data_IF_009025489674
#
_entry.id   IF_009025489674
#
_cell.length_a   1.000
_cell.length_b   1.000
_cell.length_c   1.000
_cell.angle_alpha   90.00
_cell.angle_beta   90.00
_cell.angle_gamma   90.00
#
_symmetry.space_group_name_H-M   'P 1'
#
loop_
_entity.id
_entity.type
_entity.pdbx_description
1 polymer ?
#
# COMPACT_ATOMS: atom_id res chain seq x y z
N UNK A 1 13.33 -16.05 1.80
CA UNK A 1 13.60 -16.15 3.32
C UNK A 1 13.65 -13.79 3.03
N UNK A 2 12.36 -13.62 3.46
CA UNK A 2 12.06 -12.18 4.10
C UNK A 2 12.62 -11.88 5.40
N UNK A 3 13.43 -10.51 4.97
CA UNK A 3 14.48 -9.97 5.90
C UNK A 3 13.53 -9.71 7.46
N UNK A 4 14.64 -10.00 8.39
CA UNK A 4 13.32 -9.41 9.68
C UNK A 4 13.88 -7.90 9.96
N UNK A 5 12.98 -7.15 9.31
CA UNK A 5 12.66 -5.56 9.32
C UNK A 5 11.58 -5.90 10.34
N UNK A 6 11.21 -4.90 11.46
CA UNK A 6 10.36 -5.07 12.20
C UNK A 6 9.03 -4.00 11.37
N UNK A 7 9.09 -3.63 10.16
CA UNK A 7 8.20 -3.09 9.37
C UNK A 7 7.52 -4.06 8.54
N UNK A 8 6.15 -3.88 8.58
CA UNK A 8 5.39 -4.34 7.41
C UNK A 8 5.97 -4.69 5.94
N UNK A 9 6.24 -5.80 4.98
CA UNK A 9 6.29 -5.79 3.75
C UNK A 9 4.76 -5.43 2.98
N UNK A 10 5.47 -4.76 1.92
CA UNK A 10 4.08 -4.05 0.95
C UNK A 10 3.03 -5.18 1.18
N UNK A 11 3.49 -6.40 0.44
CA UNK A 11 2.48 -7.65 0.22
C UNK A 11 1.87 -7.65 1.63
N UNK A 12 2.41 -7.84 2.49
CA UNK A 12 1.83 -8.57 3.84
C UNK A 12 0.67 -7.36 4.12
N UNK A 13 1.29 -6.09 3.59
CA UNK A 13 0.13 -4.34 4.03
C UNK A 13 -0.97 -4.48 3.30
N UNK A 14 -1.13 -5.23 2.10
CA UNK A 14 -1.54 -5.33 0.93
C UNK A 14 -2.46 -6.54 1.74
N UNK A 15 -2.45 -7.48 2.00
CA UNK A 15 -2.93 -8.72 2.19
C UNK A 15 -3.65 -8.35 3.35
N UNK A 16 -3.48 -7.62 4.11
CA UNK A 16 -4.04 -7.19 5.61
C UNK A 16 -4.75 -6.13 4.91
N UNK A 17 -4.96 -5.48 4.19
CA UNK A 17 -5.80 -4.15 3.95
C UNK A 17 -7.13 -4.74 3.17
N UNK A 18 -6.94 -6.23 1.99
CA UNK A 18 -7.56 -6.51 1.49
C UNK A 18 -9.09 -7.27 2.59
N UNK A 19 -7.94 -7.73 3.52
CA UNK A 19 -9.03 -8.61 4.44
C UNK A 19 -9.73 -7.54 5.30
N UNK A 20 -9.67 -6.54 5.50
CA UNK A 20 -10.13 -5.73 6.29
C UNK A 20 -11.09 -5.14 5.20
N UNK A 21 -11.02 -4.88 3.95
CA UNK A 21 -11.66 -4.66 3.09
C UNK A 21 -13.41 -5.40 2.70
N UNK A 22 -12.51 -6.60 2.84
CA UNK A 22 -13.90 -7.78 2.41
C UNK A 22 -14.29 -7.89 3.93
N UNK A 23 -13.89 -8.09 5.40
CA UNK A 23 -14.97 -7.73 6.16
C UNK A 23 -15.56 -6.54 6.36
N UNK A 24 -15.49 -5.20 5.50
CA UNK A 24 -16.14 -4.27 5.79
C UNK A 24 -17.44 -4.18 4.58
N UNK A 25 -16.88 -5.28 3.43
CA UNK A 25 -18.12 -5.42 2.67
C UNK A 25 -19.13 -6.44 2.74
N UNK A 26 -18.87 -7.69 3.34
CA UNK A 26 -19.36 -8.30 4.26
C UNK A 26 -20.76 -7.96 4.73
N UNK A 27 -20.38 -6.44 5.76
CA UNK A 27 -21.39 -6.37 6.80
C UNK A 27 -21.60 -6.65 7.92
N UNK A 28 -20.88 -7.52 8.48
CA UNK A 28 -21.10 -7.99 9.41
C UNK A 28 -20.00 -7.55 10.64
N UNK A 29 -19.39 -6.68 9.56
CA UNK A 29 -18.70 -5.59 11.41
C UNK A 29 -19.52 -4.88 11.70
N UNK A 30 -20.14 -4.72 12.69
CA UNK A 30 -20.29 -3.56 13.70
C UNK A 30 -20.14 -2.34 13.65
N UNK A 31 -20.98 -1.17 13.69
CA UNK A 31 -20.38 0.03 13.30
C UNK A 31 -19.69 0.75 14.02
N UNK A 32 -19.57 0.44 15.46
CA UNK A 32 -18.10 0.87 16.02
C UNK A 32 -17.03 0.05 15.87
N UNK A 33 -17.23 -1.22 15.67
CA UNK A 33 -15.71 -1.15 14.56
C UNK A 33 -15.23 -1.14 13.33
N UNK A 34 -16.50 -0.74 12.50
CA UNK A 34 -15.98 -0.07 11.31
C UNK A 34 -14.94 1.11 11.13
N UNK A 35 -15.53 1.88 12.32
CA UNK A 35 -14.38 3.45 12.29
C UNK A 35 -13.27 2.55 12.53
N UNK A 36 -12.74 1.62 13.18
CA UNK A 36 -11.22 1.35 13.87
C UNK A 36 -10.61 0.47 12.92
N UNK A 37 -11.29 -0.40 11.85
CA UNK A 37 -11.36 -1.08 10.35
C UNK A 37 -10.91 -0.01 9.30
N UNK A 38 -11.96 1.19 9.45
CA UNK A 38 -11.11 2.02 8.53
C UNK A 38 -9.95 2.99 9.03
N UNK A 39 -10.03 2.87 10.23
CA UNK A 39 -8.79 3.90 10.28
C UNK A 39 -7.71 2.97 10.30
N UNK A 40 -7.87 1.62 10.67
CA UNK A 40 -6.53 0.29 10.60
C UNK A 40 -6.38 0.37 8.82
N UNK A 41 -7.17 0.62 8.17
CA UNK A 41 -7.15 0.42 6.56
C UNK A 41 -6.56 1.47 6.18
N UNK A 42 -6.56 2.51 6.48
CA UNK A 42 -6.37 4.02 6.00
C UNK A 42 -4.36 4.08 6.35
N UNK A 43 -4.30 2.92 7.54
CA UNK A 43 -2.71 3.35 7.91
C UNK A 43 -2.07 2.67 6.81
N UNK A 44 -2.37 1.14 6.50
CA UNK A 44 -2.22 0.31 5.60
C UNK A 44 -1.62 0.96 4.16
N UNK A 45 -2.54 1.27 3.48
CA UNK A 45 -2.99 2.25 3.07
C UNK A 45 -1.66 3.01 2.06
N UNK A 46 -1.36 3.82 3.66
CA UNK A 46 -0.50 5.16 3.78
C UNK A 46 0.84 4.23 3.89
N UNK A 47 1.30 2.72 4.32
CA UNK A 47 2.06 2.42 4.30
C UNK A 47 2.54 1.48 2.87
N UNK A 48 1.69 1.27 2.48
CA UNK A 48 1.29 0.64 1.32
C UNK A 48 2.04 2.11 -0.10
N UNK A 49 1.32 2.88 0.04
CA UNK A 49 2.07 4.42 -0.68
C UNK A 49 3.51 5.02 -0.71
N UNK A 50 3.76 4.97 0.39
CA UNK A 50 4.95 4.63 0.87
C UNK A 50 5.94 3.94 0.65
N UNK A 51 5.51 2.59 0.65
CA UNK A 51 6.56 1.47 0.00
C UNK A 51 6.70 1.59 -1.47
N UNK A 52 5.80 2.21 -2.14
CA UNK A 52 5.69 2.07 -3.56
C UNK A 52 6.58 3.59 -3.73
N UNK A 53 6.29 4.41 -3.07
CA UNK A 53 6.93 6.26 -3.64
C UNK A 53 8.84 5.47 -3.16
N UNK A 54 9.19 5.01 -2.28
CA UNK A 54 10.34 4.39 -2.11
C UNK A 54 10.85 3.90 -3.20
N UNK A 55 9.94 2.43 -3.38
CA UNK A 55 10.39 1.61 -4.84
C UNK A 55 10.79 2.97 -6.06
N UNK A 56 9.83 3.75 -6.43
CA UNK A 56 9.88 4.72 -7.57
C UNK A 56 11.31 5.44 -7.59
N UNK A 57 11.45 6.02 -6.40
CA UNK A 57 12.63 7.05 -5.97
C UNK A 57 13.75 6.41 -6.40
N UNK A 58 13.91 4.97 -5.80
CA UNK A 58 15.33 4.05 -5.96
C UNK A 58 15.45 3.79 -7.74
N UNK A 59 14.01 3.22 -7.94
CA UNK A 59 14.04 3.09 -9.93
C UNK A 59 14.17 4.06 -10.59
N UNK A 60 13.92 5.86 -9.88
CA UNK A 60 14.67 7.02 -10.77
C UNK A 60 16.11 7.50 -10.30
N UNK A 61 16.47 7.06 -9.56
CA UNK A 61 17.81 7.20 -9.07
C UNK A 61 18.62 6.09 -10.31
N UNK A 62 18.10 4.99 -10.11
CA UNK A 62 18.99 4.26 -11.06
C UNK A 62 18.61 4.48 -12.53
N UNK A 63 17.19 5.32 -13.28
CA UNK A 63 17.00 5.82 -14.40
C UNK A 63 18.42 6.52 -15.17
N UNK A 64 18.43 7.48 -13.57
CA UNK A 64 19.58 8.90 -13.94
C UNK A 64 20.94 8.51 -13.86
N UNK A 65 21.52 7.09 -13.97
CA UNK A 65 22.51 6.42 -13.46
C UNK A 65 22.61 5.68 -15.10
N UNK A 66 21.58 5.08 -15.70
CA UNK A 66 21.34 4.27 -16.94
C UNK A 66 20.73 5.11 -17.90
N UNK A 67 20.86 5.77 -18.98
CA UNK A 67 20.49 6.44 -20.08
C UNK A 67 18.93 5.25 -20.28
N UNK A 68 17.83 5.68 -20.22
CA UNK A 68 16.88 5.78 -21.08
C UNK A 68 15.63 4.33 -20.91
N UNK A 69 15.03 4.36 -19.48
CA UNK A 69 13.96 3.10 -19.97
C UNK A 69 12.79 4.19 -19.14
N UNK A 70 11.83 4.48 -19.47
CA UNK A 70 10.54 5.46 -18.87
C UNK A 70 9.84 4.19 -18.61
N UNK A 71 9.76 4.17 -16.91
CA UNK A 71 8.44 3.51 -16.33
C UNK A 71 7.40 4.67 -15.85
N UNK A 72 6.56 4.06 -16.46
CA UNK A 72 4.86 5.66 -15.93
C UNK A 72 4.75 5.46 -14.38
N UNK A 73 4.47 6.73 -14.08
CA UNK A 73 4.30 6.72 -12.96
C UNK A 73 3.15 6.22 -12.67
N UNK A 74 2.90 5.65 -11.04
CA UNK A 74 1.78 4.71 -10.71
C UNK A 74 0.72 6.16 -10.09
N UNK A 75 -0.24 6.29 -11.49
CA UNK A 75 -1.54 7.28 -11.15
C UNK A 75 -2.38 7.08 -9.78
N UNK A 76 -2.20 7.26 -8.75
CA UNK A 76 -3.70 7.13 -7.79
C UNK A 76 -5.02 7.80 -8.22
N UNK A 77 -4.93 7.74 -9.62
CA UNK A 77 -6.61 8.15 -9.75
C UNK A 77 -7.41 7.36 -9.11
N UNK A 78 -7.91 8.08 -8.10
CA UNK A 78 -9.10 7.59 -7.39
C UNK A 78 -10.34 8.47 -8.72
N UNK A 79 -10.44 8.32 -9.85
CA UNK A 79 -11.66 8.94 -10.55
C UNK A 79 -12.94 8.28 -10.07
N UNK A 80 -13.80 9.39 -9.55
CA UNK A 80 -15.16 9.54 -9.11
C UNK A 80 -16.22 10.36 -10.26
#
# INVERSE_FOLDING_TARGET
MDAPDAKLSFEAALTQLESIVESMESGEVPLAELLAKFEEGNKLLKLCEARLKDAELKIELLKKQKDGVAFAKFETTSEV
#
